data_IF_451255799660
#
_entry.id   IF_451255799660
#
_cell.length_a   1.000
_cell.length_b   1.000
_cell.length_c   1.000
_cell.angle_alpha   90.00
_cell.angle_beta   90.00
_cell.angle_gamma   90.00
#
_symmetry.space_group_name_H-M   'P 1'
#
loop_
_entity.id
_entity.type
_entity.pdbx_description
1 polymer ?
#
# COMPACT_ATOMS: atom_id res chain seq x y z
N UNK A 1 0.83 -15.97 10.81
CA UNK A 1 1.36 -16.74 9.50
C UNK A 1 0.47 -16.58 8.39
N UNK A 2 1.00 -16.24 7.48
CA UNK A 2 0.45 -15.72 5.93
C UNK A 2 0.15 -17.66 5.72
N UNK A 3 -0.58 -17.63 4.95
CA UNK A 3 -1.43 -18.96 4.04
C UNK A 3 -1.22 -18.66 2.60
N UNK A 4 -0.36 -18.09 2.16
CA UNK A 4 -0.23 -17.50 0.57
C UNK A 4 -0.57 -19.16 -0.05
N UNK A 5 0.69 -20.85 0.73
CA UNK A 5 0.64 -21.48 -0.16
C UNK A 5 -0.76 -22.03 -0.35
N UNK A 6 -1.43 -22.01 0.85
CA UNK A 6 -2.88 -22.78 0.98
C UNK A 6 -3.26 -21.86 -0.56
N UNK A 7 -3.66 -20.44 -0.82
CA UNK A 7 -4.36 -19.85 -1.24
C UNK A 7 -4.00 -20.22 -2.61
N UNK A 8 -2.34 -19.98 -3.21
CA UNK A 8 -2.41 -20.78 -4.74
C UNK A 8 -2.57 -22.17 -4.92
N UNK A 9 -2.70 -23.03 -3.44
CA UNK A 9 -3.51 -24.31 -3.89
C UNK A 9 -4.78 -24.60 -4.70
N UNK A 10 -5.51 -23.62 -3.59
CA UNK A 10 -6.70 -23.27 -4.61
C UNK A 10 -7.07 -22.35 -5.85
N UNK A 11 -6.52 -21.51 -5.94
CA UNK A 11 -6.36 -20.90 -7.51
C UNK A 11 -5.88 -21.89 -8.22
N UNK A 12 -4.86 -23.01 -8.26
CA UNK A 12 -4.21 -24.44 -9.20
C UNK A 12 -5.13 -25.26 -9.21
N UNK A 13 -6.35 -25.70 -8.31
CA UNK A 13 -7.59 -26.90 -8.53
C UNK A 13 -8.59 -25.99 -9.11
N UNK A 14 -8.83 -24.86 -8.85
CA UNK A 14 -9.49 -23.76 -9.87
C UNK A 14 -9.47 -23.83 -11.00
N UNK A 15 -8.59 -24.06 -11.57
CA UNK A 15 -7.75 -24.32 -13.20
C UNK A 15 -7.46 -25.63 -13.21
N UNK A 16 -8.28 -26.52 -12.47
CA UNK A 16 -8.01 -28.21 -13.01
C UNK A 16 -6.47 -28.41 -13.01
N UNK A 17 -5.26 -28.00 -12.70
CA UNK A 17 -4.26 -28.55 -12.97
C UNK A 17 -3.16 -29.12 -11.85
N UNK A 18 -2.93 -30.41 -11.84
CA UNK A 18 -2.15 -30.80 -11.17
C UNK A 18 -0.82 -30.09 -9.79
N UNK A 19 -0.39 -30.76 -9.02
CA UNK A 19 0.73 -30.54 -8.62
C UNK A 19 2.01 -30.94 -9.63
N UNK A 20 1.83 -31.86 -10.17
CA UNK A 20 2.96 -32.45 -10.97
C UNK A 20 2.80 -31.43 -12.40
N UNK A 21 1.90 -31.34 -13.12
CA UNK A 21 1.90 -29.73 -14.12
C UNK A 21 2.17 -28.76 -13.84
N UNK A 22 1.80 -28.17 -12.33
CA UNK A 22 2.38 -27.16 -11.40
C UNK A 22 4.13 -27.07 -11.38
N UNK A 23 4.02 -27.95 -10.62
CA UNK A 23 6.01 -27.97 -10.37
C UNK A 23 6.84 -27.93 -11.13
N UNK A 24 6.20 -28.35 -12.69
CA UNK A 24 7.03 -29.26 -13.81
C UNK A 24 8.22 -28.03 -13.80
N UNK A 25 9.69 -28.33 -14.18
CA UNK A 25 10.62 -27.59 -14.28
C UNK A 25 10.98 -26.03 -13.25
N UNK A 26 10.08 -25.89 -12.07
CA UNK A 26 9.91 -25.23 -11.20
C UNK A 26 10.32 -25.18 -9.96
N UNK A 27 9.87 -26.44 -8.91
CA UNK A 27 10.67 -27.03 -7.82
C UNK A 27 9.92 -28.18 -8.14
N UNK A 28 10.21 -29.08 -6.66
CA UNK A 28 9.75 -30.55 -6.47
C UNK A 28 8.34 -30.43 -6.21
N UNK A 29 8.03 -31.49 -6.77
CA UNK A 29 6.66 -31.92 -5.97
C UNK A 29 6.64 -32.08 -4.84
N UNK A 30 7.27 -32.54 -4.13
CA UNK A 30 7.49 -32.16 -2.05
C UNK A 30 7.52 -30.89 -1.74
N UNK A 31 8.47 -29.95 -2.11
CA UNK A 31 8.33 -28.31 -2.25
C UNK A 31 6.90 -27.55 -1.93
N UNK A 32 6.46 -28.28 -3.22
CA UNK A 32 5.40 -27.39 -3.74
C UNK A 32 4.28 -27.91 -2.59
N UNK A 33 3.88 -29.23 -2.16
CA UNK A 33 3.36 -29.70 -1.44
C UNK A 33 2.95 -29.55 -0.21
N UNK A 34 4.47 -28.94 0.12
CA UNK A 34 4.58 -28.38 1.81
C UNK A 34 4.27 -27.37 2.04
N UNK A 35 4.44 -26.06 0.67
CA UNK A 35 4.20 -24.68 0.53
C UNK A 35 2.02 -24.49 0.66
N UNK A 36 2.30 -25.54 -0.35
CA UNK A 36 0.62 -25.25 -0.27
C UNK A 36 -0.33 -25.56 1.06
N UNK A 37 0.96 -26.49 1.86
CA UNK A 37 -0.45 -26.49 3.56
C UNK A 37 0.01 -26.29 4.67
N UNK A 38 1.00 -24.73 4.23
CA UNK A 38 1.76 -23.87 4.91
C UNK A 38 2.64 -24.11 5.31
N UNK A 39 3.55 -25.40 5.57
CA UNK A 39 4.11 -26.04 5.82
C UNK A 39 6.21 -25.45 5.90
N UNK A 40 6.09 -24.62 4.96
CA UNK A 40 6.99 -24.04 3.77
C UNK A 40 6.63 -22.77 3.10
N UNK A 41 7.78 -21.78 3.43
CA UNK A 41 7.89 -20.79 2.20
C UNK A 41 8.07 -21.42 1.27
N UNK A 42 8.17 -20.91 0.00
CA UNK A 42 8.89 -20.55 -1.31
C UNK A 42 9.50 -19.15 -1.59
N UNK A 43 10.52 -19.04 -2.33
CA UNK A 43 11.29 -17.78 -2.99
C UNK A 43 9.96 -17.13 -3.49
N UNK A 44 10.15 -15.51 -3.81
CA UNK A 44 9.51 -15.32 -4.62
C UNK A 44 9.23 -15.57 -5.93
N UNK A 45 10.52 -15.60 -6.91
CA UNK A 45 10.85 -16.17 -8.31
C UNK A 45 9.91 -17.07 -8.16
N UNK A 46 9.66 -18.49 -7.12
CA UNK A 46 9.23 -19.51 -7.12
C UNK A 46 7.73 -19.62 -7.55
N UNK A 47 7.54 -18.54 -6.67
CA UNK A 47 5.89 -17.89 -6.39
C UNK A 47 5.70 -17.51 -7.80
N UNK A 48 6.55 -16.58 -8.26
CA UNK A 48 5.87 -16.03 -9.44
C UNK A 48 6.19 -17.27 -10.94
N UNK A 49 7.10 -18.14 -10.47
CA UNK A 49 7.15 -18.89 -11.95
C UNK A 49 5.59 -19.91 -11.80
N UNK A 50 5.16 -20.17 -10.47
CA UNK A 50 4.25 -21.08 -10.02
C UNK A 50 2.69 -20.26 -9.99
N UNK A 51 2.70 -19.30 -10.06
CA UNK A 51 1.69 -18.41 -10.91
C UNK A 51 0.98 -18.47 -12.46
N UNK A 52 2.29 -17.93 -12.47
CA UNK A 52 2.40 -18.18 -14.51
C UNK A 52 2.20 -19.14 -14.90
N UNK A 53 2.43 -20.44 -14.40
CA UNK A 53 2.08 -21.77 -14.82
C UNK A 53 0.58 -22.24 -14.51
N UNK A 54 0.08 -21.36 -13.69
CA UNK A 54 -1.51 -21.36 -13.48
C UNK A 54 -2.63 -20.46 -14.42
N UNK A 55 -1.54 -19.50 -14.86
CA UNK A 55 -2.24 -18.20 -15.69
C UNK A 55 -2.50 -17.06 -14.45
N UNK A 56 -2.23 -17.14 -13.88
CA UNK A 56 -2.84 -16.32 -12.04
C UNK A 56 -1.77 -15.14 -12.38
N UNK A 57 -2.52 -14.22 -12.43
CA UNK A 57 -1.16 -12.96 -11.94
C UNK A 57 -0.97 -12.62 -10.90
N UNK A 58 -0.21 -11.53 -10.69
CA UNK A 58 0.19 -11.02 -9.48
C UNK A 58 -1.07 -10.34 -8.69
N UNK A 59 -1.48 -9.69 -9.13
CA UNK A 59 -2.42 -8.57 -8.59
C UNK A 59 -3.62 -9.68 -8.22
N UNK A 60 -4.20 -10.84 -9.31
CA UNK A 60 -5.27 -11.73 -8.64
C UNK A 60 -4.84 -12.61 -7.33
N UNK A 61 -3.78 -13.19 -7.78
CA UNK A 61 -3.30 -13.48 -6.70
C UNK A 61 -3.56 -13.18 -5.06
N UNK A 62 -2.55 -11.71 -5.33
CA UNK A 62 -2.52 -10.82 -3.72
C UNK A 62 -3.96 -10.55 -3.71
N UNK A 63 -4.97 -10.27 -4.09
CA UNK A 63 -6.50 -10.45 -4.04
C UNK A 63 -6.68 -10.91 -3.28
N UNK A 64 -6.95 -12.44 -3.87
CA UNK A 64 -7.35 -13.79 -3.03
C UNK A 64 -6.75 -14.19 -1.77
N UNK A 65 -5.40 -13.69 -2.01
CA UNK A 65 -4.50 -13.71 -0.38
C UNK A 65 -4.75 -12.67 0.62
N UNK A 66 -5.75 -11.77 -0.06
CA UNK A 66 -6.23 -10.71 1.09
C UNK A 66 -5.12 -9.88 1.82
N UNK A 67 -3.85 -9.74 0.51
CA UNK A 67 -2.59 -9.03 0.73
C UNK A 67 -3.30 -7.41 0.54
N UNK A 68 -3.65 -6.92 2.14
CA UNK A 68 -3.63 -5.24 1.73
C UNK A 68 -2.36 -4.20 1.57
N UNK A 69 -2.59 -4.01 0.46
CA UNK A 69 -1.58 -3.02 0.40
C UNK A 69 -1.71 -1.99 1.82
N UNK A 70 -0.04 -1.91 2.57
CA UNK A 70 0.08 -1.06 3.73
C UNK A 70 0.17 0.09 3.75
N UNK A 71 -0.60 0.26 2.21
CA UNK A 71 -1.16 1.83 2.22
C UNK A 71 -2.46 2.33 1.71
N UNK A 72 -3.45 1.30 2.30
CA UNK A 72 -4.73 1.78 3.13
C UNK A 72 -5.25 2.12 4.42
N UNK A 73 -5.51 3.75 4.41
CA UNK A 73 -5.69 4.17 6.19
C UNK A 73 -7.04 2.93 6.57
N UNK A 74 -6.76 2.89 7.79
CA UNK A 74 -7.55 2.12 8.97
C UNK A 74 -8.71 2.20 8.19
N UNK A 75 -10.15 1.15 8.25
CA UNK A 75 -11.24 1.16 8.48
C UNK A 75 -12.00 1.95 8.96
N UNK A 76 -11.26 2.25 10.30
CA UNK A 76 -12.05 3.30 11.40
C UNK A 76 -11.28 4.35 10.85
N UNK A 77 -10.31 4.86 10.35
CA UNK A 77 -9.96 6.39 9.79
C UNK A 77 -11.11 6.46 8.71
N UNK A 78 -11.20 5.62 7.77
CA UNK A 78 -11.74 5.39 6.36
C UNK A 78 -13.63 6.04 6.78
N UNK A 79 -14.09 5.22 7.66
CA UNK A 79 -15.16 6.14 8.29
C UNK A 79 -15.10 6.92 9.19
N UNK A 80 -13.68 7.09 9.97
CA UNK A 80 -13.95 8.74 10.62
C UNK A 80 -14.29 10.35 10.02
N UNK A 81 -13.42 9.59 8.54
CA UNK A 81 -13.15 10.44 7.23
C UNK A 81 -15.11 11.15 7.08
N UNK A 82 -15.45 9.89 6.21
CA UNK A 82 -16.94 9.52 6.04
C UNK A 82 -18.33 10.58 6.85
N UNK A 83 -18.32 10.26 8.51
CA UNK A 83 -18.86 10.43 9.49
C UNK A 83 -18.08 12.13 10.05
N UNK A 84 -17.27 12.81 9.51
CA UNK A 84 -16.85 13.41 9.93
C UNK A 84 -15.80 13.65 11.55
N UNK A 85 -15.01 12.39 11.93
CA UNK A 85 -15.52 12.40 13.36
C UNK A 85 -13.70 13.09 13.81
N UNK A 86 -13.99 14.11 13.59
CA UNK A 86 -12.89 15.32 14.05
C UNK A 86 -11.79 14.97 15.27
N UNK A 87 -12.51 14.40 16.24
CA UNK A 87 -11.49 14.03 17.28
C UNK A 87 -11.29 12.67 17.04
N UNK A 88 -11.38 11.67 15.99
CA UNK A 88 -10.57 10.20 16.23
C UNK A 88 -9.12 10.81 14.96
N UNK A 89 -9.96 11.68 13.64
CA UNK A 89 -8.91 11.99 13.11
C UNK A 89 -8.03 13.01 13.40
N UNK A 90 -7.85 13.84 14.40
CA UNK A 90 -7.13 14.68 15.08
C UNK A 90 -6.06 13.54 15.78
N UNK A 91 -6.68 12.55 16.74
CA UNK A 91 -6.36 11.40 17.24
C UNK A 91 -4.93 10.81 16.44
N UNK A 92 -5.46 10.29 15.56
CA UNK A 92 -4.70 9.68 14.10
C UNK A 92 -3.54 10.44 13.92
N UNK A 93 -4.17 11.53 13.46
CA UNK A 93 -2.70 12.45 13.33
C UNK A 93 -1.95 12.58 14.35
N UNK A 94 -1.99 13.32 15.46
CA UNK A 94 -0.98 13.44 16.67
C UNK A 94 -0.16 11.94 17.33
N UNK A 95 -0.67 10.84 16.67
CA UNK A 95 -0.23 9.64 16.95
C UNK A 95 1.06 9.52 16.02
N UNK A 96 1.07 9.76 14.46
CA UNK A 96 1.62 9.33 13.93
C UNK A 96 2.42 11.02 13.40
N UNK A 97 2.30 12.08 14.20
CA UNK A 97 3.60 13.27 14.04
C UNK A 97 3.90 12.77 15.06
N UNK A 98 3.86 11.98 16.69
CA UNK A 98 4.62 11.81 17.33
C UNK A 98 5.79 11.47 16.86
N UNK A 99 4.76 9.64 15.99
CA UNK A 99 6.05 8.71 15.69
C UNK A 99 7.35 9.63 14.68
N UNK A 100 6.76 10.26 13.59
CA UNK A 100 7.87 11.09 13.06
C UNK A 100 8.77 12.06 13.54
N UNK A 101 8.22 12.95 14.59
CA UNK A 101 9.15 13.12 15.57
C UNK A 101 10.43 12.62 16.05
N UNK A 102 10.08 11.69 16.39
CA UNK A 102 11.00 10.59 16.88
C UNK A 102 11.68 9.85 15.96
N UNK A 103 10.98 9.30 14.84
CA UNK A 103 11.94 8.34 14.35
C UNK A 103 12.85 9.21 12.70
N UNK A 104 11.83 10.63 12.40
CA UNK A 104 12.38 11.40 11.24
C UNK A 104 11.66 10.47 9.63
N UNK A 105 11.19 9.31 9.97
CA UNK A 105 10.42 8.44 9.16
C UNK A 105 9.15 8.92 8.21
N UNK A 106 10.13 9.34 6.89
CA UNK A 106 8.92 9.90 5.70
C UNK A 106 7.35 9.77 5.64
N UNK A 107 7.46 8.45 5.50
CA UNK A 107 6.35 7.47 5.95
C UNK A 107 5.34 7.57 7.12
N UNK A 108 5.32 8.17 7.64
CA UNK A 108 4.19 8.60 9.20
C UNK A 108 3.98 9.94 8.46
N UNK A 109 4.78 10.80 7.78
CA UNK A 109 3.83 12.33 7.22
C UNK A 109 2.94 11.55 6.04
N UNK A 110 3.72 10.82 5.15
CA UNK A 110 2.89 10.61 3.90
C UNK A 110 1.77 10.14 4.45
N UNK A 111 1.47 9.11 5.54
CA UNK A 111 0.19 8.25 5.96
C UNK A 111 -1.19 9.01 6.68
N UNK A 112 -0.79 10.32 6.92
CA UNK A 112 -1.48 11.33 7.49
C UNK A 112 -2.15 12.46 6.49
N UNK A 113 -0.76 12.62 5.47
CA UNK A 113 -1.65 13.70 4.47
C UNK A 113 -2.70 13.79 3.95
N UNK A 114 -3.41 12.99 3.67
CA UNK A 114 -4.57 12.43 3.45
C UNK A 114 -6.29 13.24 4.50
N UNK A 115 -5.71 12.53 5.57
CA UNK A 115 -6.07 12.88 6.89
C UNK A 115 -5.82 14.51 7.43
N UNK A 116 -4.97 15.22 7.28
CA UNK A 116 -4.43 16.74 7.33
C UNK A 116 -5.26 17.27 6.69
N UNK A 117 -5.30 17.22 5.23
CA UNK A 117 -6.20 17.71 4.06
C UNK A 117 -7.91 17.77 4.38
N UNK A 118 -7.95 16.19 4.96
CA UNK A 118 -9.46 16.68 5.14
C UNK A 118 -9.84 17.52 6.56
N UNK A 119 -8.79 17.16 7.75
CA UNK A 119 -8.99 18.05 9.13
C UNK A 119 -8.88 19.92 8.39
N UNK A 120 -8.06 20.14 7.43
CA UNK A 120 -7.85 21.44 7.16
C UNK A 120 -9.24 21.81 6.39
N UNK A 121 -9.82 20.75 5.38
CA UNK A 121 -11.33 21.36 4.87
C UNK A 121 -12.33 21.78 6.13
N UNK A 122 -12.55 20.32 6.77
CA UNK A 122 -13.79 20.82 7.82
C UNK A 122 -13.57 21.84 9.07
N UNK A 123 -11.82 21.95 9.64
CA UNK A 123 -12.01 22.80 10.36
C UNK A 123 -11.27 24.37 10.50
N UNK A 124 -10.69 23.90 8.82
CA UNK A 124 -9.37 25.16 8.51
C UNK A 124 -8.13 25.37 8.90
N UNK A 125 -7.89 24.37 9.95
CA UNK A 125 -6.92 24.19 10.54
C UNK A 125 -5.91 23.45 10.12
N UNK A 126 -4.45 23.32 9.90
CA UNK A 126 -3.37 22.99 8.88
C UNK A 126 -2.57 22.48 10.74
N UNK A 127 -2.79 20.89 10.34
CA UNK A 127 -2.19 20.40 11.60
C UNK A 127 -0.14 19.98 11.42
N UNK A 128 -0.25 20.31 9.81
CA UNK A 128 1.16 19.98 9.66
C UNK A 128 2.14 21.49 9.60
N UNK A 129 3.32 21.05 9.74
CA UNK A 129 4.23 22.36 9.52
C UNK A 129 4.72 22.67 8.20
N UNK A 130 5.24 24.51 8.37
CA UNK A 130 5.65 24.52 6.94
C UNK A 130 6.73 23.75 6.25
N UNK A 131 7.36 22.92 7.22
CA UNK A 131 8.63 22.30 7.44
C UNK A 131 8.19 20.90 6.81
N UNK A 132 7.15 20.44 7.31
CA UNK A 132 6.63 19.25 7.25
C UNK A 132 6.22 18.97 5.78
N UNK A 133 5.40 20.22 5.30
CA UNK A 133 4.60 20.32 3.73
C UNK A 133 5.76 20.41 2.52
N UNK A 134 7.03 21.27 3.52
CA UNK A 134 8.59 21.43 2.20
C UNK A 134 8.88 19.88 2.36
N UNK A 135 8.93 19.07 2.94
CA UNK A 135 9.13 18.27 3.34
C UNK A 135 8.77 16.92 2.42
N UNK A 136 7.28 17.09 2.38
CA UNK A 136 6.50 15.86 1.68
C UNK A 136 6.58 16.63 0.17
N UNK A 137 6.20 17.96 -0.48
CA UNK A 137 6.72 18.62 -1.61
C UNK A 137 8.08 18.35 -2.22
N UNK A 138 9.04 17.95 -1.32
CA UNK A 138 10.65 18.02 -1.98
C UNK A 138 10.71 16.75 -2.25
N UNK A 139 9.88 15.87 -1.92
CA UNK A 139 9.88 14.03 -1.96
C UNK A 139 9.09 14.23 -3.38
N UNK A 140 8.20 14.18 -3.27
CA UNK A 140 7.40 14.13 -4.87
C UNK A 140 8.22 15.02 -5.61
N UNK A 141 8.71 15.90 -5.39
CA UNK A 141 9.11 16.82 -6.92
C UNK A 141 10.53 15.97 -7.16
N UNK A 142 11.54 14.87 -6.34
CA UNK A 142 12.06 14.20 -6.38
C UNK A 142 11.90 12.77 -7.01
N UNK A 143 10.55 12.40 -7.13
CA UNK A 143 10.10 11.15 -7.31
C UNK A 143 10.69 10.98 -8.93
N UNK A 144 10.78 9.86 -9.54
CA UNK A 144 11.01 9.92 -10.88
C UNK A 144 10.35 8.43 -11.63
N UNK A 145 9.67 7.75 -10.64
CA UNK A 145 8.70 6.63 -11.12
C UNK A 145 7.94 7.22 -9.98
N UNK A 146 6.53 6.90 -10.62
CA UNK A 146 5.29 7.39 -10.21
C UNK A 146 4.18 6.24 -9.74
N UNK A 147 4.62 6.02 -8.27
CA UNK A 147 3.59 4.80 -8.39
C UNK A 147 1.89 5.41 -7.91
N UNK A 148 1.46 3.81 -8.06
CA UNK A 148 0.12 4.35 -7.41
C UNK A 148 -0.36 5.22 -6.16
N UNK A 149 0.37 4.46 -5.02
CA UNK A 149 0.34 5.70 -3.68
C UNK A 149 0.98 6.89 -3.81
N UNK A 150 1.99 7.01 -4.71
CA UNK A 150 2.41 8.62 -4.94
C UNK A 150 1.52 9.20 -5.75
N UNK A 151 0.81 8.87 -6.95
CA UNK A 151 -0.79 10.12 -7.08
C UNK A 151 -1.41 9.91 -6.19
N UNK A 152 -1.83 9.13 -5.70
CA UNK A 152 -3.08 8.69 -4.96
C UNK A 152 -2.83 10.42 -3.32
N UNK A 153 -1.17 10.17 -3.20
CA UNK A 153 -0.99 11.24 -2.20
C UNK A 153 -1.17 12.48 -2.87
N UNK A 154 -0.40 12.57 -3.91
CA UNK A 154 -0.77 14.14 -4.49
C UNK A 154 -1.91 14.41 -4.54
N UNK A 155 -2.77 13.63 -5.26
CA UNK A 155 -4.23 14.10 -5.54
C UNK A 155 -5.43 14.43 -4.42
N UNK A 156 -4.73 13.94 -3.29
CA UNK A 156 -5.58 13.88 -1.95
C UNK A 156 -4.80 14.63 -1.03
N UNK A 157 -4.17 16.36 -1.61
CA UNK A 157 -3.48 16.60 -0.76
C UNK A 157 -3.09 18.06 -1.08
N UNK A 158 -4.18 18.93 -2.39
CA UNK A 158 -3.93 19.66 -3.04
C UNK A 158 -4.12 20.85 -2.31
N UNK A 159 -5.00 21.16 -0.88
CA UNK A 159 -4.79 22.15 -0.24
C UNK A 159 -3.81 22.53 0.95
N UNK A 160 -3.18 21.76 1.14
CA UNK A 160 -1.55 21.11 2.20
C UNK A 160 -0.16 21.88 0.91
N UNK A 161 -0.26 21.06 -0.12
CA UNK A 161 0.83 21.94 -1.46
C UNK A 161 0.66 23.16 -1.67
N UNK A 162 1.12 24.42 -1.20
CA UNK A 162 1.16 25.26 -2.15
C UNK A 162 0.70 25.30 -4.06
N UNK A 163 0.47 26.47 -4.48
CA UNK A 163 0.10 26.33 -5.85
C UNK A 163 1.40 26.08 -6.59
N UNK A 164 2.79 26.69 -6.30
CA UNK A 164 3.95 26.51 -7.21
C UNK A 164 4.19 25.06 -7.28
N UNK A 165 4.33 24.18 -5.84
CA UNK A 165 5.00 22.87 -5.69
C UNK A 165 4.00 21.81 -6.33
N UNK A 166 2.53 22.37 -5.85
CA UNK A 166 1.48 21.57 -7.12
C UNK A 166 1.47 21.62 -8.11
N UNK A 167 1.69 22.47 -9.12
CA UNK A 167 2.31 22.69 -10.06
C UNK A 167 3.51 22.05 -10.69
N UNK A 168 4.31 22.14 -9.74
CA UNK A 168 5.94 21.22 -10.26
C UNK A 168 5.52 20.14 -11.13
N UNK A 169 4.92 19.78 -9.58
CA UNK A 169 4.83 18.02 -9.30
C UNK A 169 3.43 17.37 -10.30
N UNK A 170 2.58 18.46 -11.23
CA UNK A 170 1.68 17.98 -11.71
C UNK A 170 2.03 17.60 -12.97
N UNK A 171 2.92 18.73 -14.07
CA UNK A 171 4.02 18.57 -15.12
C UNK A 171 5.11 17.89 -14.97
N UNK A 172 5.10 16.84 -13.71
CA UNK A 172 6.03 16.11 -14.10
C UNK A 172 5.08 14.58 -14.02
N UNK A 173 3.82 14.63 -13.78
CA UNK A 173 3.62 12.86 -13.93
C UNK A 173 2.68 13.21 -15.58
N UNK A 174 2.95 14.06 -16.21
CA UNK A 174 2.66 13.85 -17.82
C UNK A 174 3.69 13.55 -18.68
#
# INVERSE_FOLDING_TARGET
MFKYGSVYKDLRKEQEITQTEACHGICSISKLSRWENNQVEVEFSTAIALLKRINITLDEFTERANIEAEFELPDEIIAAIKDEDVPVLRKYVQAHLAKYHASKNILELKNIMLVCNQLLLIEGKNYLTTADIQRIGSYLLRTTVWSKYNIILFANSPFLLNSEIGFKIAMRIV
#
